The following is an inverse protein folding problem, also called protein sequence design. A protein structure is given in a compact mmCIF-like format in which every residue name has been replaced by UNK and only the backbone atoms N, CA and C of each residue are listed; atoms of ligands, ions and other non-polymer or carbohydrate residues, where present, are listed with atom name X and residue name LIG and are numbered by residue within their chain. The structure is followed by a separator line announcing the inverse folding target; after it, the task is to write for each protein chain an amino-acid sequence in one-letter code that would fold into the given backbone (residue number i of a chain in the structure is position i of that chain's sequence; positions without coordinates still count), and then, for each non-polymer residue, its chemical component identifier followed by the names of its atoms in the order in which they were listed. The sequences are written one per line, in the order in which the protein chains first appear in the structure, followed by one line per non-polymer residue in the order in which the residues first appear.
data_IF_774078266347
#
_entry.id   IF_774078266347
#
_cell.length_a   1.000
_cell.length_b   1.000
_cell.length_c   1.000
_cell.angle_alpha   90.00
_cell.angle_beta   90.00
_cell.angle_gamma   90.00
#
_symmetry.space_group_name_H-M   'P 1'
#
loop_
_entity.id
_entity.type
_entity.pdbx_description
1 polymer ?
#
# COMPACT_ATOMS: atom_id res chain seq x y z
N UNK A 1 -2.02 -20.94 -25.10
CA UNK A 1 -2.45 -19.42 -24.52
C UNK A 1 -1.60 -19.37 -23.06
N UNK A 2 -0.55 -18.29 -23.17
CA UNK A 2 0.11 -17.87 -22.01
C UNK A 2 -1.12 -16.96 -21.01
N UNK A 3 -1.40 -17.14 -19.71
CA UNK A 3 -2.42 -16.89 -19.19
C UNK A 3 -1.56 -15.34 -18.43
N UNK A 4 -1.77 -14.31 -18.38
CA UNK A 4 -1.56 -13.13 -18.02
C UNK A 4 -1.29 -13.05 -16.77
N UNK A 5 0.01 -12.40 -15.86
CA UNK A 5 0.21 -12.02 -14.64
C UNK A 5 -0.90 -11.60 -13.60
N UNK A 6 -1.70 -12.65 -13.25
CA UNK A 6 -2.27 -12.32 -12.27
C UNK A 6 -1.93 -12.67 -10.35
N UNK A 7 -1.99 -11.60 -9.85
CA UNK A 7 -1.50 -11.74 -8.61
C UNK A 7 -1.70 -9.47 -8.26
N UNK A 8 -1.29 -9.69 -6.82
CA UNK A 8 -1.77 -8.50 -6.42
C UNK A 8 -1.19 -8.43 -4.78
N UNK A 9 -0.28 -7.21 -4.94
CA UNK A 9 0.25 -7.00 -4.00
C UNK A 9 -0.18 -5.84 -3.40
N UNK A 10 -0.66 -6.17 -2.02
CA UNK A 10 -1.13 -5.30 -0.41
C UNK A 10 -0.41 -5.41 0.70
N UNK A 11 -0.88 -4.20 1.23
CA UNK A 11 -0.48 -3.96 2.48
C UNK A 11 -1.67 -4.81 3.21
N UNK A 12 -1.72 -5.58 4.75
CA UNK A 12 -2.63 -5.85 5.48
C UNK A 12 -2.39 -5.12 7.09
N UNK A 13 -3.18 -4.66 7.46
CA UNK A 13 -3.44 -3.41 8.41
C UNK A 13 -4.13 -4.02 9.80
N UNK A 14 -3.39 -4.51 10.35
CA UNK A 14 -3.82 -5.70 11.48
C UNK A 14 -4.33 -4.94 12.58
N UNK A 15 -5.67 -4.61 12.44
CA UNK A 15 -6.59 -3.94 13.76
C UNK A 15 -6.18 -4.34 15.18
N UNK A 16 -5.94 -5.49 15.15
CA UNK A 16 -6.16 -6.48 16.74
C UNK A 16 -4.73 -6.60 16.66
N UNK A 17 -3.70 -6.17 15.87
CA UNK A 17 -2.66 -5.69 16.52
C UNK A 17 -1.95 -4.27 17.01
N UNK A 18 -2.78 -3.23 16.44
CA UNK A 18 -3.00 -1.94 16.91
C UNK A 18 -3.98 -1.20 16.70
N UNK A 19 -4.27 -0.96 17.71
CA UNK A 19 -6.03 -0.23 18.29
C UNK A 19 -5.72 1.02 17.28
N UNK A 20 -4.89 1.65 16.65
CA UNK A 20 -5.01 3.05 16.01
C UNK A 20 -5.64 3.08 14.94
N UNK A 21 -4.90 1.16 14.15
CA UNK A 21 -5.41 0.78 12.87
C UNK A 21 -7.18 0.73 12.54
N UNK A 22 -7.08 0.86 13.81
CA UNK A 22 -8.82 0.30 13.96
C UNK A 22 -9.84 1.35 13.14
N UNK A 23 -8.74 2.81 13.57
CA UNK A 23 -9.71 4.20 12.82
C UNK A 23 -9.19 4.36 11.58
N UNK A 24 -10.67 4.49 10.82
CA UNK A 24 -10.52 4.23 9.36
C UNK A 24 -9.73 5.45 8.80
N UNK A 25 -9.53 6.83 9.55
CA UNK A 25 -8.48 7.92 9.14
C UNK A 25 -7.04 7.26 8.94
N UNK A 26 -6.91 6.68 10.33
CA UNK A 26 -5.19 6.06 10.18
C UNK A 26 -5.27 5.52 8.92
N UNK A 27 -5.73 4.08 8.79
CA UNK A 27 -5.72 3.60 7.73
C UNK A 27 -5.48 4.60 6.22
N UNK A 28 -6.59 5.21 6.24
CA UNK A 28 -6.15 6.09 5.13
C UNK A 28 -5.04 7.02 4.57
N UNK A 29 -4.54 7.76 6.34
CA UNK A 29 -3.54 8.48 6.15
C UNK A 29 -2.08 7.36 5.46
N UNK A 30 -2.47 6.11 6.01
CA UNK A 30 -1.43 5.35 5.81
C UNK A 30 -1.37 4.85 4.45
N UNK A 31 -2.28 5.04 3.50
CA UNK A 31 -2.74 5.01 2.50
C UNK A 31 -2.38 6.24 1.67
N UNK A 32 -2.26 7.26 2.42
CA UNK A 32 -2.31 8.99 1.23
C UNK A 32 -0.37 9.09 1.34
N UNK A 33 0.27 8.10 2.20
CA UNK A 33 1.40 8.63 2.76
C UNK A 33 2.50 8.06 2.03
N UNK A 34 2.10 6.62 1.32
CA UNK A 34 2.62 5.94 0.23
C UNK A 34 2.29 6.19 -0.95
N UNK A 35 3.98 6.21 -1.64
CA UNK A 35 4.11 6.75 -3.16
C UNK A 35 3.67 5.74 -3.77
N UNK A 36 3.09 5.15 -4.24
CA UNK A 36 2.90 3.83 -4.77
C UNK A 36 2.90 3.71 -6.51
N UNK A 37 3.43 5.09 -6.88
CA UNK A 37 3.59 5.09 -8.22
C UNK A 37 4.78 5.16 -8.31
N UNK A 38 5.65 5.50 -7.42
CA UNK A 38 7.53 5.56 -7.75
C UNK A 38 7.54 3.98 -7.40
N UNK A 39 6.68 3.11 -6.48
CA UNK A 39 6.62 2.27 -6.05
C UNK A 39 7.22 0.92 -7.43
N UNK A 40 5.88 0.89 -7.76
CA UNK A 40 6.03 0.48 -9.27
C UNK A 40 6.95 0.95 -9.81
N UNK A 41 7.17 1.72 -10.34
CA UNK A 41 8.32 2.24 -11.47
C UNK A 41 9.59 1.90 -10.85
N UNK A 42 10.06 1.74 -9.65
CA UNK A 42 10.83 1.85 -9.32
C UNK A 42 11.04 -0.10 -9.16
N UNK A 43 10.67 -0.69 -8.45
CA UNK A 43 10.43 -1.95 -7.67
C UNK A 43 9.57 -3.29 -8.77
N UNK A 44 8.72 -2.74 -9.53
CA UNK A 44 8.02 -3.69 -10.35
C UNK A 44 8.53 -3.91 -11.84
N UNK A 45 8.62 -5.27 -12.23
CA UNK A 45 9.11 -5.41 -13.47
C UNK A 45 7.97 -4.62 -14.52
N UNK A 46 8.48 -4.16 -16.39
CA UNK A 46 7.62 -3.73 -17.01
C UNK A 46 6.33 -4.57 -16.62
N UNK A 47 5.18 -3.61 -17.07
CA UNK A 47 3.58 -4.43 -16.60
C UNK A 47 3.14 -3.94 -15.62
N UNK A 48 3.94 -3.56 -14.73
CA UNK A 48 3.42 -3.60 -13.29
C UNK A 48 2.82 -2.27 -13.49
N UNK A 49 1.28 -2.19 -12.30
CA UNK A 49 0.60 -1.08 -12.32
C UNK A 49 -0.33 -0.73 -11.37
N UNK A 50 -0.74 0.29 -10.73
CA UNK A 50 -0.93 0.65 -9.66
C UNK A 50 -2.19 -0.31 -9.49
N UNK A 51 -2.72 -0.48 -8.22
CA UNK A 51 -3.84 -1.39 -8.38
C UNK A 51 -4.81 -0.59 -7.56
N UNK A 52 -5.67 -0.02 -8.37
CA UNK A 52 -7.39 0.51 -7.89
C UNK A 52 -7.85 -0.05 -6.52
N UNK A 53 -7.79 -1.21 -6.98
CA UNK A 53 -8.70 -2.68 -6.26
C UNK A 53 -7.85 -3.96 -5.69
N UNK A 54 -9.05 -4.59 -5.14
CA UNK A 54 -8.41 -5.52 -5.75
C UNK A 54 -8.55 -6.52 -6.64
N UNK A 55 -9.63 -6.72 -7.12
CA UNK A 55 -9.83 -7.32 -8.57
C UNK A 55 -8.73 -6.75 -10.04
N UNK A 56 -8.13 -7.49 -10.49
CA UNK A 56 -7.57 -6.53 -11.83
C UNK A 56 -8.83 -6.30 -12.71
N UNK A 57 -8.11 -5.75 -13.95
CA UNK A 57 -9.40 -5.40 -15.11
C UNK A 57 -9.63 -6.93 -15.76
N UNK A 58 -8.73 -7.53 -15.81
CA UNK A 58 -9.12 -8.65 -16.42
C UNK A 58 -10.54 -10.08 -16.09
N UNK A 59 -10.49 -9.74 -14.51
CA UNK A 59 -11.94 -10.68 -13.76
C UNK A 59 -13.37 -9.48 -13.99
N UNK A 60 -14.10 -10.40 -14.39
CA UNK A 60 -15.55 -9.86 -14.25
C UNK A 60 -15.80 -9.32 -12.70
N UNK A 61 -16.30 -8.19 -12.57
CA UNK A 61 -16.19 -7.03 -11.01
C UNK A 61 -15.07 -6.34 -10.98
N UNK A 62 -14.51 -5.81 -11.89
CA UNK A 62 -13.19 -5.56 -12.35
C UNK A 62 -13.98 -3.86 -12.00
N UNK A 63 -13.88 -2.65 -11.58
CA UNK A 63 -14.76 -1.12 -11.54
C UNK A 63 -13.83 -0.39 -12.10
N UNK A 64 -13.28 0.97 -12.93
CA UNK A 64 -12.77 1.69 -12.93
C UNK A 64 -13.08 2.94 -11.86
N UNK A 65 -14.57 2.94 -11.36
CA UNK A 65 -15.08 4.22 -10.65
C UNK A 65 -15.50 3.79 -9.00
N UNK A 66 -13.80 2.93 -8.64
CA UNK A 66 -13.66 2.81 -7.41
C UNK A 66 -12.99 4.65 -6.69
N UNK A 67 -13.04 4.56 -5.29
CA UNK A 67 -12.48 5.68 -4.54
C UNK A 67 -10.85 5.08 -4.81
N UNK A 68 -10.00 6.21 -5.12
CA UNK A 68 -8.50 6.16 -4.84
C UNK A 68 -8.25 7.04 -3.75
N UNK A 69 -6.72 6.86 -3.64
CA UNK A 69 -6.09 7.56 -2.61
C UNK A 69 -5.14 8.38 -3.26
N UNK A 70 -4.82 9.42 -3.67
CA UNK A 70 -3.66 9.70 -4.30
C UNK A 70 -2.64 10.09 -3.21
N UNK A 71 -1.22 9.97 -3.27
CA UNK A 71 0.02 10.18 -2.51
C UNK A 71 -0.10 11.65 -2.22
N UNK A 72 0.02 11.86 -1.01
CA UNK A 72 -0.17 13.01 -0.22
C UNK A 72 0.50 13.13 1.13
N UNK A 73 1.05 13.35 1.49
CA UNK A 73 1.59 13.49 3.01
C UNK A 73 0.99 14.60 3.77
N UNK A 74 0.45 15.63 3.12
CA UNK A 74 -0.09 16.56 3.89
C UNK A 74 -1.84 16.40 4.17
N UNK A 75 -2.25 15.70 3.70
CA UNK A 75 -3.42 15.03 3.72
C UNK A 75 -3.37 13.77 4.83
N UNK A 76 -2.21 12.78 4.79
CA UNK A 76 -2.20 11.99 5.69
C UNK A 76 -1.98 12.82 6.96
N UNK A 77 -1.16 13.61 7.15
CA UNK A 77 -0.74 14.05 8.75
C UNK A 77 -2.07 14.91 8.96
N UNK A 78 -2.40 15.80 8.10
CA UNK A 78 -4.35 15.63 8.68
C UNK A 78 -5.04 15.08 9.04
N UNK A 79 -5.04 13.88 8.69
CA UNK A 79 -5.95 12.33 9.04
C UNK A 79 -5.44 11.93 10.42
N UNK A 80 -4.13 11.59 10.10
CA UNK A 80 -3.67 11.30 11.66
C UNK A 80 -3.66 12.52 12.92
N UNK A 81 -4.07 13.73 12.94
CA UNK A 81 -4.65 14.63 13.76
C UNK A 81 -5.83 14.96 13.95
N UNK A 82 -6.52 14.90 13.26
CA UNK A 82 -7.92 14.28 13.02
C UNK A 82 -8.51 13.06 13.61
N UNK A 83 -7.52 11.49 13.52
CA UNK A 83 -7.63 10.85 14.84
C UNK A 83 -6.91 11.03 15.79
N UNK A 84 -6.17 12.17 16.60
CA UNK A 84 -5.51 11.56 17.43
C UNK A 84 -4.47 10.76 17.51
N UNK A 85 -3.86 10.58 16.43
CA UNK A 85 -2.72 9.70 16.33
C UNK A 85 -1.62 10.24 15.81
N UNK A 86 -1.24 11.59 15.91
CA UNK A 86 0.14 12.23 15.11
C UNK A 86 1.29 11.66 15.63
N UNK A 87 1.27 10.83 16.63
CA UNK A 87 2.59 10.07 16.92
C UNK A 87 2.61 8.91 16.60
N UNK A 88 1.99 7.91 15.71
CA UNK A 88 1.93 6.65 15.49
C UNK A 88 2.94 5.86 15.19
N UNK A 89 2.71 4.73 16.26
CA UNK A 89 3.59 3.72 15.69
C UNK A 89 3.21 2.40 15.18
N UNK A 90 3.66 1.42 14.47
CA UNK A 90 3.37 0.44 13.61
C UNK A 90 4.44 -0.69 13.55
N UNK A 91 4.36 -1.94 14.19
CA UNK A 91 5.03 -2.68 13.26
C UNK A 91 4.77 -3.27 11.67
N UNK A 92 5.94 -2.51 11.40
CA UNK A 92 5.89 -2.61 9.89
C UNK A 92 6.81 -4.40 9.16
N UNK A 93 5.76 -5.32 9.17
CA UNK A 93 6.51 -5.91 8.45
C UNK A 93 6.33 -6.92 7.06
N UNK A 94 7.18 -7.62 6.57
CA UNK A 94 7.75 -8.08 5.20
C UNK A 94 8.43 -9.21 5.38
N UNK A 95 8.32 -9.66 4.26
CA UNK A 95 9.15 -11.61 4.48
C UNK A 95 10.45 -11.23 3.64
N UNK A 96 11.41 -12.04 4.69
CA UNK A 96 12.96 -11.80 4.79
C UNK A 96 13.54 -12.85 3.47
N UNK A 97 12.60 -13.99 3.55
CA UNK A 97 13.73 -15.11 2.68
C UNK A 97 13.24 -15.68 1.78
N UNK A 98 12.14 -14.74 1.41
CA UNK A 98 11.25 -15.38 0.17
C UNK A 98 10.65 -14.02 -0.88
N UNK A 99 11.28 -14.03 -1.90
CA UNK A 99 10.75 -13.44 -2.94
C UNK A 99 9.69 -14.11 -3.69
N UNK A 100 8.57 -12.81 -4.27
CA UNK A 100 7.38 -13.30 -5.05
C UNK A 100 7.21 -12.92 -5.90
N UNK A 101 6.31 -13.24 -7.37
CA UNK A 101 5.83 -12.50 -8.45
C UNK A 101 5.47 -10.67 -8.31
N UNK A 102 4.75 -10.68 -6.58
CA UNK A 102 3.95 -9.08 -6.79
C UNK A 102 5.02 -8.77 -5.83
N UNK A 103 6.07 -9.67 -5.26
CA UNK A 103 7.02 -8.54 -4.27
C UNK A 103 8.61 -9.33 -4.77
N UNK A 104 8.99 -8.74 -6.06
CA UNK A 104 10.70 -8.89 -6.82
C UNK A 104 11.73 -8.53 -5.31
N UNK A 105 11.38 -7.56 -4.85
CA UNK A 105 12.36 -6.62 -3.69
C UNK A 105 11.56 -6.59 -2.67
N UNK A 106 11.53 -7.83 -1.95
CA UNK A 106 11.07 -7.03 -0.41
C UNK A 106 11.94 -6.24 0.46
N UNK A 107 12.94 -6.37 0.69
CA UNK A 107 13.65 -5.33 1.08
C UNK A 107 13.71 -4.22 0.92
N UNK A 108 13.85 -3.81 -0.45
CA UNK A 108 13.75 -2.33 -1.02
C UNK A 108 12.48 -1.66 -1.22
N UNK A 109 11.67 -2.50 -1.35
CA UNK A 109 10.01 -2.25 -1.39
C UNK A 109 9.37 -1.63 0.07
N UNK A 110 10.28 -2.71 1.36
CA UNK A 110 10.15 -2.47 2.87
C UNK A 110 10.68 -0.51 2.98
N UNK A 111 11.79 -0.53 2.95
CA UNK A 111 13.18 0.27 2.90
C UNK A 111 12.10 1.87 2.21
N UNK A 112 11.32 1.63 1.02
CA UNK A 112 10.48 2.66 0.29
C UNK A 112 9.73 3.36 1.07
N UNK A 113 8.65 2.31 1.46
CA UNK A 113 7.29 2.73 2.29
C UNK A 113 7.54 2.90 3.16
N UNK A 114 8.61 2.51 4.04
CA UNK A 114 9.13 2.83 5.71
C UNK A 114 9.60 4.65 5.27
N UNK A 115 10.59 4.64 4.29
CA UNK A 115 10.89 6.69 4.26
C UNK A 115 9.91 6.93 3.90
N UNK A 116 8.63 6.60 2.48
CA UNK A 116 7.44 7.25 3.01
C UNK A 116 6.90 7.61 4.42
N UNK A 117 6.41 6.50 5.02
CA UNK A 117 5.66 6.87 5.93
C UNK A 117 6.41 7.54 7.15
N UNK A 118 7.43 8.00 7.03
CA UNK A 118 8.48 8.87 8.03
C UNK A 118 8.67 10.42 7.73
N UNK A 119 7.69 10.30 6.81
CA UNK A 119 7.67 12.08 5.89
C UNK A 119 6.70 12.95 7.18
#
# INVERSE_FOLDING_TARGET
PTRDVFNIFYLGMSQSANPALKKPEVRQAITHAIDRENLVNTQLPEGGKVATQFMPDTVAGYSDKVKTYPFDTAKAKDLLKQAGEEKLSIDFCYPTEVTRPYMPAPQDMFELMKADLEK
#
